data_IF_518815029410
#
_entry.id   IF_518815029410
#
_cell.length_a   1.000
_cell.length_b   1.000
_cell.length_c   1.000
_cell.angle_alpha   90.00
_cell.angle_beta   90.00
_cell.angle_gamma   90.00
#
_symmetry.space_group_name_H-M   'P 1'
#
loop_
_entity.id
_entity.type
_entity.pdbx_description
1 polymer ?
#
# COMPACT_ATOMS: atom_id res chain seq x y z
N UNK A 1 -11.25 19.30 -10.28
CA UNK A 1 -11.83 18.84 -9.05
C UNK A 1 -10.84 17.47 -8.60
N UNK A 2 -10.72 18.25 -7.54
CA UNK A 2 -9.52 17.00 -6.86
C UNK A 2 -9.82 15.39 -6.50
N UNK A 3 -8.47 14.64 -7.12
CA UNK A 3 -9.26 13.33 -7.17
C UNK A 3 -9.14 12.18 -5.73
N UNK A 4 -10.07 11.27 -5.36
CA UNK A 4 -9.91 10.34 -4.30
C UNK A 4 -8.97 9.46 -4.42
N UNK A 5 -8.62 8.78 -3.03
CA UNK A 5 -7.16 8.11 -3.67
C UNK A 5 -7.82 6.61 -4.34
N UNK A 6 -8.70 6.06 -4.32
CA UNK A 6 -9.39 5.06 -4.99
C UNK A 6 -9.56 5.48 -6.73
N UNK A 7 -9.68 6.74 -6.76
CA UNK A 7 -9.13 7.38 -7.85
C UNK A 7 -7.66 6.81 -8.49
N UNK A 8 -7.03 7.35 -7.63
CA UNK A 8 -5.44 7.40 -8.15
C UNK A 8 -5.19 5.68 -8.32
N UNK A 9 -6.38 4.79 -6.80
CA UNK A 9 -5.62 3.54 -7.21
C UNK A 9 -6.15 2.53 -8.50
N UNK A 10 -7.03 2.68 -9.17
CA UNK A 10 -8.00 1.93 -9.84
C UNK A 10 -7.51 2.74 -11.21
N UNK A 11 -6.60 3.93 -11.53
CA UNK A 11 -6.19 4.34 -12.82
C UNK A 11 -4.42 3.70 -12.48
N UNK A 12 -4.09 4.14 -11.81
CA UNK A 12 -2.88 3.70 -11.58
C UNK A 12 -2.20 2.00 -11.69
N UNK A 13 -3.31 1.57 -11.06
CA UNK A 13 -3.21 0.01 -11.42
C UNK A 13 -3.01 -0.53 -13.04
N UNK A 14 -4.60 -0.05 -13.27
CA UNK A 14 -4.63 -0.21 -14.77
C UNK A 14 -3.39 -0.43 -15.34
N UNK A 15 -2.46 0.90 -15.54
CA UNK A 15 -1.37 0.68 -16.10
C UNK A 15 -0.36 0.02 -16.04
N UNK A 16 -0.26 -0.34 -14.89
CA UNK A 16 0.93 -0.75 -14.28
C UNK A 16 0.54 -2.65 -15.16
N UNK A 17 -0.55 -3.10 -14.50
CA UNK A 17 -1.05 -4.26 -15.42
C UNK A 17 -0.89 -4.26 -16.87
N UNK A 18 -1.10 -2.98 -17.38
CA UNK A 18 -1.16 -3.09 -18.93
C UNK A 18 0.27 -3.05 -19.41
N UNK A 19 0.77 -2.13 -19.06
CA UNK A 19 2.81 -2.43 -19.39
C UNK A 19 3.20 -4.01 -18.79
N UNK A 20 2.90 -4.65 -17.55
CA UNK A 20 3.25 -6.52 -17.59
C UNK A 20 2.47 -6.65 -18.70
N UNK A 21 1.44 -7.04 -19.17
CA UNK A 21 0.86 -7.42 -20.19
C UNK A 21 1.52 -7.17 -21.43
N UNK A 22 1.68 -6.04 -21.90
CA UNK A 22 2.31 -5.61 -22.86
C UNK A 22 3.74 -5.54 -23.08
N UNK A 23 4.63 -5.60 -22.25
CA UNK A 23 5.97 -5.60 -22.12
C UNK A 23 6.86 -7.12 -21.76
N UNK A 24 6.15 -7.65 -21.19
CA UNK A 24 6.93 -8.73 -20.34
C UNK A 24 5.92 -10.03 -21.10
N UNK A 25 4.93 -10.03 -21.44
CA UNK A 25 4.26 -11.28 -21.90
C UNK A 25 3.43 -11.55 -21.11
N UNK A 26 3.16 -11.41 -19.23
CA UNK A 26 2.59 -11.70 -18.60
C UNK A 26 1.16 -11.81 -18.46
N UNK A 27 0.47 -13.01 -18.02
CA UNK A 27 -0.75 -12.52 -17.68
C UNK A 27 -0.97 -11.78 -16.40
N UNK A 28 -1.21 -10.96 -16.34
CA UNK A 28 -1.34 -9.80 -14.96
C UNK A 28 -2.55 -9.57 -15.18
N UNK A 29 -3.15 -9.64 -13.50
CA UNK A 29 -3.98 -9.44 -13.44
C UNK A 29 -4.05 -8.28 -11.64
N UNK A 30 -5.07 -7.34 -11.37
CA UNK A 30 -5.02 -6.77 -10.19
C UNK A 30 -6.09 -7.28 -8.97
N UNK A 31 -5.69 -7.83 -7.80
CA UNK A 31 -6.32 -8.15 -6.88
C UNK A 31 -6.44 -6.96 -6.17
N UNK A 32 -7.72 -7.02 -5.72
CA UNK A 32 -8.18 -5.71 -5.19
C UNK A 32 -8.60 -6.07 -3.39
N UNK A 33 -8.32 -5.87 -2.32
CA UNK A 33 -9.32 -6.12 -1.26
C UNK A 33 -10.35 -5.26 -1.69
N UNK A 34 -11.28 -5.66 -0.81
CA UNK A 34 -12.44 -5.47 -0.67
C UNK A 34 -12.78 -3.61 0.66
N UNK A 35 -13.53 -3.05 0.85
CA UNK A 35 -13.68 -1.83 1.56
C UNK A 35 -13.26 -2.56 2.88
N UNK A 36 -13.54 -3.33 3.68
CA UNK A 36 -13.60 -3.90 4.85
C UNK A 36 -12.55 -4.63 4.89
N UNK A 37 -11.96 -5.12 3.80
CA UNK A 37 -10.15 -5.69 3.63
C UNK A 37 -9.42 -5.40 3.62
N UNK A 38 -9.50 -3.78 3.06
CA UNK A 38 -8.40 -2.92 2.71
C UNK A 38 -7.54 -2.51 3.90
N UNK A 39 -8.72 -2.17 5.14
CA UNK A 39 -8.64 -2.08 6.37
C UNK A 39 -8.02 -3.00 7.09
N UNK A 40 -7.71 -4.39 6.71
CA UNK A 40 -7.32 -5.53 7.58
C UNK A 40 -5.47 -6.01 6.71
N UNK A 41 -5.57 -5.65 5.30
CA UNK A 41 -4.54 -6.11 4.86
C UNK A 41 -3.75 -4.76 4.89
N UNK A 42 -3.92 -4.05 4.97
CA UNK A 42 -2.89 -2.49 5.13
C UNK A 42 -2.56 -2.03 3.69
N UNK A 43 -2.72 -3.03 2.57
CA UNK A 43 -2.49 -2.53 0.91
C UNK A 43 -4.19 -2.72 0.27
N UNK A 44 -4.08 -2.05 -0.96
CA UNK A 44 -4.65 -1.60 -1.68
C UNK A 44 -4.96 -2.71 -2.67
N UNK A 45 -3.95 -2.81 -3.19
CA UNK A 45 -3.59 -3.81 -4.73
C UNK A 45 -2.65 -4.53 -4.35
N UNK A 46 -2.73 -6.00 -4.68
CA UNK A 46 -2.12 -6.73 -4.98
C UNK A 46 -1.67 -6.81 -6.47
N UNK A 47 -0.83 -6.98 -7.22
CA UNK A 47 -0.74 -6.87 -8.52
C UNK A 47 0.35 -8.46 -9.09
N UNK A 48 -0.33 -9.04 -9.39
CA UNK A 48 0.29 -10.55 -9.86
C UNK A 48 -0.30 -11.15 -10.66
N UNK A 49 0.71 -12.55 -11.34
CA UNK A 49 0.26 -13.12 -12.66
C UNK A 49 -0.62 -13.94 -12.54
N UNK A 50 -1.34 -14.12 -11.42
CA UNK A 50 -1.92 -14.93 -10.91
C UNK A 50 -1.78 -16.53 -9.72
N UNK A 51 -0.50 -16.09 -9.90
CA UNK A 51 0.20 -17.11 -8.96
C UNK A 51 0.19 -16.81 -7.32
N UNK A 52 -1.10 -15.69 -7.23
CA UNK A 52 -0.54 -14.78 -6.03
C UNK A 52 1.04 -14.09 -5.13
N UNK A 53 1.58 -14.23 -6.23
CA UNK A 53 2.74 -13.65 -6.20
C UNK A 53 2.60 -12.62 -6.74
N UNK A 54 3.20 -11.43 -6.05
CA UNK A 54 2.91 -9.78 -6.69
C UNK A 54 3.68 -8.88 -5.80
N UNK A 55 3.20 -7.57 -6.15
CA UNK A 55 3.51 -6.67 -5.67
C UNK A 55 2.74 -6.49 -4.64
N UNK A 56 2.49 -5.59 -3.57
CA UNK A 56 1.75 -5.19 -2.46
C UNK A 56 1.84 -3.59 -2.57
N UNK A 57 0.74 -3.25 -2.92
CA UNK A 57 0.97 -1.69 -2.94
C UNK A 57 0.05 -0.90 -2.73
N UNK A 58 -0.05 -0.22 -1.88
CA UNK A 58 -0.46 0.97 -0.97
C UNK A 58 -0.78 2.62 -1.32
N UNK A 59 -1.97 2.70 -2.58
CA UNK A 59 -1.87 4.11 -2.54
C UNK A 59 -2.43 4.98 -2.19
N UNK A 60 -1.48 6.28 -1.80
CA UNK A 60 -2.02 7.49 -1.35
C UNK A 60 -2.58 8.65 -2.34
N UNK A 61 -3.28 9.61 -1.77
CA UNK A 61 -3.78 10.99 -2.52
C UNK A 61 -2.90 12.09 -2.68
N UNK A 62 -2.21 12.64 -3.34
CA UNK A 62 -1.41 13.82 -3.22
C UNK A 62 -2.25 15.12 -2.41
N UNK A 63 -2.23 15.81 -1.75
CA UNK A 63 -2.03 16.96 -1.23
C UNK A 63 -1.25 18.20 -1.59
N UNK A 64 -2.12 19.18 -2.09
CA UNK A 64 -0.57 20.51 -2.89
C UNK A 64 -0.85 21.61 -2.04
N UNK A 65 0.28 22.23 -1.61
CA UNK A 65 0.27 23.41 -0.39
C UNK A 65 1.43 23.95 -1.29
N UNK A 66 0.91 25.18 -2.45
CA UNK A 66 2.34 25.63 -2.76
C UNK A 66 3.02 24.23 -3.30
N UNK A 67 4.80 24.40 -2.80
CA UNK A 67 5.68 23.64 -2.97
C UNK A 67 5.57 22.31 -2.49
N UNK A 68 4.60 21.94 -1.12
CA UNK A 68 4.93 21.27 -0.58
C UNK A 68 3.55 20.16 -0.96
N UNK A 69 4.19 18.69 -1.44
CA UNK A 69 3.84 17.58 -1.62
C UNK A 69 3.41 16.92 -0.22
N UNK A 70 1.98 16.55 0.08
CA UNK A 70 1.48 15.18 1.12
C UNK A 70 0.71 14.33 0.81
N UNK A 71 1.53 13.66 1.59
CA UNK A 71 0.75 12.06 1.65
C UNK A 71 0.22 11.95 3.24
N UNK A 72 -0.90 11.19 3.38
CA UNK A 72 -1.29 10.63 4.59
C UNK A 72 -1.16 9.24 4.72
N UNK A 73 -0.27 8.86 5.87
CA UNK A 73 0.20 7.55 5.82
C UNK A 73 -1.02 6.95 6.87
N UNK A 74 -1.45 7.33 7.90
CA UNK A 74 -2.27 6.89 8.61
C UNK A 74 -3.48 8.32 8.89
N UNK A 75 -5.06 7.72 8.75
CA UNK A 75 -5.93 9.02 8.87
C UNK A 75 -7.04 8.13 10.12
N UNK A 76 -6.59 7.27 10.71
CA UNK A 76 -7.29 6.61 11.91
C UNK A 76 -6.30 5.96 12.69
N UNK A 77 -6.59 6.18 14.21
CA UNK A 77 -6.09 5.49 15.04
C UNK A 77 -6.27 3.83 15.04
N UNK A 78 -5.24 3.40 15.73
CA UNK A 78 -5.56 1.79 15.31
C UNK A 78 -5.38 0.94 13.56
N UNK A 79 -5.41 1.76 13.52
CA UNK A 79 -5.81 0.89 11.69
C UNK A 79 -4.02 1.49 10.94
N UNK A 80 -2.50 1.00 12.07
CA UNK A 80 -1.66 0.52 11.42
C UNK A 80 -1.36 0.23 9.97
N UNK A 81 -1.76 0.98 9.17
CA UNK A 81 -1.46 0.02 7.46
C UNK A 81 0.24 0.11 7.40
N UNK A 82 1.00 1.25 7.83
CA UNK A 82 2.48 1.58 7.76
C UNK A 82 3.20 -0.13 8.43
N UNK A 83 3.07 -0.34 9.80
CA UNK A 83 3.72 -1.61 10.45
C UNK A 83 3.22 -2.66 9.15
N UNK A 84 1.62 -2.83 9.19
CA UNK A 84 1.99 -4.22 8.02
C UNK A 84 2.56 -4.03 6.90
N UNK A 85 2.52 -2.75 6.21
CA UNK A 85 3.17 -2.94 4.98
C UNK A 85 4.38 -3.29 5.42
N UNK A 86 5.61 -3.04 6.35
CA UNK A 86 6.56 -3.06 6.87
C UNK A 86 7.07 -4.27 7.21
N UNK A 87 6.16 -5.28 7.97
CA UNK A 87 6.37 -6.28 8.05
C UNK A 87 6.38 -7.58 6.98
N UNK A 88 5.33 -7.38 5.81
CA UNK A 88 5.26 -7.96 5.39
C UNK A 88 6.53 -7.64 4.12
N UNK A 89 7.28 -6.44 3.95
CA UNK A 89 8.54 -6.36 3.48
C UNK A 89 9.45 -7.02 3.67
N UNK A 90 9.65 -7.30 5.58
CA UNK A 90 10.30 -7.62 6.25
C UNK A 90 10.45 -9.17 6.00
N UNK A 91 9.77 -9.94 5.49
CA UNK A 91 9.11 -10.87 5.20
C UNK A 91 9.84 -11.49 3.36
N UNK A 92 10.14 -10.42 3.09
CA UNK A 92 10.45 -10.97 1.54
C UNK A 92 9.81 -10.40 0.68
N UNK A 93 8.44 -9.82 0.78
CA UNK A 93 7.31 -9.67 -0.53
C UNK A 93 8.06 -8.23 -0.64
N UNK A 94 7.90 -7.80 -2.38
CA UNK A 94 7.78 -6.62 -2.73
C UNK A 94 6.96 -5.73 -2.08
N UNK A 95 6.63 -4.75 -1.75
CA UNK A 95 5.65 -3.78 -0.91
C UNK A 95 6.27 -2.49 -1.57
N UNK A 96 5.09 -1.75 -1.46
CA UNK A 96 5.37 -0.47 -1.86
C UNK A 96 4.38 0.47 -1.52
N UNK A 97 4.91 2.10 -1.32
CA UNK A 97 3.61 2.99 -1.36
C UNK A 97 3.32 3.55 -2.98
N UNK A 98 2.59 4.09 -3.37
CA UNK A 98 2.64 4.58 -4.77
C UNK A 98 2.03 6.10 -4.08
N UNK A 99 2.91 7.29 -4.29
CA UNK A 99 2.69 8.37 -4.29
C UNK A 99 2.61 9.11 -5.03
N UNK A 100 1.48 9.38 -6.16
CA UNK A 100 1.35 9.97 -7.47
C UNK A 100 1.62 11.54 -7.58
N UNK A 101 2.08 11.99 -8.57
CA UNK A 101 2.70 13.25 -8.90
C UNK A 101 1.45 14.46 -9.64
N UNK A 102 0.79 13.76 -8.98
CA UNK A 102 -0.47 14.37 -9.89
C UNK A 102 -1.94 14.01 -8.49
N UNK A 103 -2.73 15.47 -8.59
CA UNK A 103 -4.01 15.39 -7.49
C UNK A 103 -5.01 15.98 -7.99
N UNK A 104 -5.22 16.30 -9.14
CA UNK A 104 -7.05 16.50 -9.90
C UNK A 104 -6.70 15.56 -11.36
N UNK A 105 -7.87 15.45 -11.59
CA UNK A 105 -8.57 14.65 -13.08
C UNK A 105 -8.29 15.23 -14.00
N UNK A 106 -7.77 16.58 -14.10
CA UNK A 106 -7.35 17.90 -15.47
C UNK A 106 -5.33 16.91 -15.39
N UNK A 107 -5.14 16.83 -14.19
CA UNK A 107 -3.72 16.69 -14.96
C UNK A 107 -3.69 15.11 -14.49
N UNK A 108 -4.22 14.16 -14.26
CA UNK A 108 -4.59 12.60 -14.68
C UNK A 108 -4.94 12.34 -16.04
N UNK A 109 -5.70 13.23 -16.65
CA UNK A 109 -6.40 13.29 -18.10
C UNK A 109 -4.96 13.24 -18.78
N UNK A 110 -4.55 14.33 -18.64
CA UNK A 110 -3.25 14.66 -19.17
C UNK A 110 -1.78 13.35 -19.27
N UNK A 111 -2.05 12.37 -18.63
CA UNK A 111 -1.43 11.63 -17.94
C UNK A 111 -1.45 10.23 -18.33
N UNK A 112 -2.55 10.44 -19.42
CA UNK A 112 -3.64 8.73 -19.93
C UNK A 112 -2.51 7.71 -20.24
N UNK A 113 -3.15 6.77 -20.15
CA UNK A 113 -2.09 5.24 -20.39
C UNK A 113 -1.36 5.17 -21.61
N UNK A 114 -0.70 4.59 -22.10
CA UNK A 114 0.21 3.51 -20.80
C UNK A 114 0.83 3.80 -20.06
N UNK A 115 1.16 5.52 -19.71
CA UNK A 115 2.21 5.77 -18.59
C UNK A 115 2.29 6.28 -17.65
N UNK A 116 0.66 6.21 -16.81
CA UNK A 116 0.71 6.22 -15.43
C UNK A 116 1.50 6.51 -14.50
N UNK A 117 1.82 5.01 -14.72
CA UNK A 117 3.05 4.99 -13.61
C UNK A 117 4.21 5.14 -13.40
N UNK A 118 4.43 6.00 -14.38
CA UNK A 118 5.81 6.93 -13.91
C UNK A 118 5.82 8.11 -13.29
N UNK A 119 4.14 8.58 -13.21
CA UNK A 119 3.68 9.69 -12.66
C UNK A 119 3.49 9.44 -10.98
N UNK A 120 4.09 8.15 -10.33
CA UNK A 120 3.91 7.89 -9.38
C UNK A 120 5.22 7.85 -8.89
N UNK A 121 5.67 8.39 -7.44
CA UNK A 121 7.18 7.48 -6.72
C UNK A 121 6.43 6.28 -5.90
N UNK A 122 7.61 5.39 -6.00
CA UNK A 122 7.77 4.29 -5.72
C UNK A 122 8.29 4.08 -4.51
N UNK A 123 7.76 4.31 -3.21
CA UNK A 123 8.73 4.49 -2.31
C UNK A 123 8.25 2.75 -1.26
N UNK A 124 9.77 2.08 -0.33
CA UNK A 124 9.52 1.48 -0.15
C UNK A 124 9.62 1.54 1.34
N UNK A 125 8.13 0.89 1.67
CA UNK A 125 7.70 0.82 3.72
C UNK A 125 8.66 1.23 4.44
N UNK A 126 9.54 0.55 4.35
CA UNK A 126 10.69 0.43 4.96
C UNK A 126 12.45 1.52 5.59
N UNK A 127 11.73 2.50 4.27
CA UNK A 127 12.86 3.92 4.18
C UNK A 127 12.28 5.02 4.99
N UNK A 128 11.09 4.64 5.05
CA UNK A 128 10.70 5.77 5.77
C UNK A 128 10.17 5.82 7.18
N UNK A 129 11.04 6.24 7.59
CA UNK A 129 11.15 6.76 9.48
C UNK A 129 10.11 6.94 10.43
N UNK A 130 9.02 6.08 10.04
CA UNK A 130 7.62 6.52 11.06
C UNK A 130 8.22 6.41 12.35
N UNK A 131 8.22 7.81 13.03
CA UNK A 131 8.80 7.82 14.43
C UNK A 131 7.39 7.24 15.63
N UNK A 132 8.11 6.99 16.66
CA UNK A 132 6.73 6.22 17.67
C UNK A 132 6.15 7.37 18.22
N UNK A 133 4.49 6.70 18.38
CA UNK A 133 4.00 5.59 18.29
C UNK A 133 3.14 5.56 16.57
N UNK A 134 3.18 4.43 16.24
CA UNK A 134 3.40 4.50 14.98
C UNK A 134 1.93 4.30 14.47
N UNK A 135 0.80 4.05 15.33
CA UNK A 135 -0.65 4.28 15.14
C UNK A 135 -1.46 5.41 15.23
N UNK A 136 -0.62 7.05 15.21
CA UNK A 136 -0.94 7.73 15.27
C UNK A 136 -0.64 8.53 13.61
N UNK A 137 -1.58 10.03 13.51
CA UNK A 137 -1.24 10.34 12.63
C UNK A 137 -0.18 11.06 11.57
N UNK A 138 0.52 9.74 10.95
CA UNK A 138 1.53 10.28 10.15
C UNK A 138 1.42 10.54 8.61
N UNK A 139 2.18 11.60 8.36
CA UNK A 139 2.24 11.87 6.66
C UNK A 139 3.67 12.13 6.59
N UNK A 140 3.74 12.21 5.29
CA UNK A 140 4.95 12.15 4.37
C UNK A 140 5.05 14.03 3.49
N UNK A 141 5.83 14.29 3.66
CA UNK A 141 5.72 15.87 2.65
C UNK A 141 7.08 15.41 1.71
N UNK A 142 6.88 16.03 0.30
CA UNK A 142 8.17 16.08 -0.12
C UNK A 142 7.68 17.66 -1.18
N UNK A 143 9.13 18.47 -0.18
CA UNK A 143 8.87 19.95 -1.01
C UNK A 143 9.86 19.72 -2.36
N UNK A 144 8.62 20.29 -3.23
CA UNK A 144 9.40 20.30 -4.50
C UNK A 144 10.45 21.63 -4.64
N UNK A 145 10.86 22.80 -4.01
CA UNK A 145 11.28 23.52 -4.34
C UNK A 145 12.97 23.34 -3.84
N UNK A 146 13.09 21.83 -2.43
CA UNK A 146 14.03 21.55 -2.27
C UNK A 146 14.64 20.28 -2.57
N UNK A 147 13.78 19.46 -2.95
CA UNK A 147 13.75 18.07 -3.35
C UNK A 147 13.73 17.39 -2.22
N UNK A 148 13.23 17.95 -0.97
CA UNK A 148 13.55 17.48 0.17
C UNK A 148 12.38 15.98 0.78
N UNK A 149 12.83 14.73 1.09
CA UNK A 149 11.43 14.28 1.67
C UNK A 149 11.41 14.28 3.21
N UNK A 150 10.44 14.34 4.21
CA UNK A 150 10.33 14.61 5.41
C UNK A 150 9.07 13.84 5.62
N UNK A 151 9.00 12.66 6.51
CA UNK A 151 8.21 11.85 7.85
C UNK A 151 7.96 12.93 8.72
N UNK A 152 6.30 13.57 8.96
CA UNK A 152 5.86 14.26 10.38
C UNK A 152 4.82 13.32 11.27
N UNK A 153 4.75 13.40 12.58
CA UNK A 153 3.59 13.03 13.73
C UNK A 153 4.12 14.09 14.25
N UNK A 154 5.07 14.65 15.44
CA UNK A 154 5.53 15.52 16.08
C UNK A 154 6.90 15.90 16.19
N UNK A 155 7.61 14.98 15.69
CA UNK A 155 9.16 14.68 14.88
C UNK A 155 9.03 15.66 13.69
N UNK A 156 10.40 16.07 13.01
CA UNK A 156 9.92 16.13 11.28
C UNK A 156 11.73 15.12 11.08
N UNK A 157 11.74 14.18 10.42
CA UNK A 157 12.56 13.39 10.31
C UNK A 157 12.82 13.40 8.64
N UNK A 158 13.78 13.72 8.00
CA UNK A 158 14.44 13.88 6.50
C UNK A 158 14.63 12.56 6.44
N UNK A 159 14.41 11.80 4.69
CA UNK A 159 14.86 10.93 4.47
C UNK A 159 15.04 10.75 3.10
N UNK A 160 15.57 9.63 2.71
CA UNK A 160 16.00 9.11 1.18
C UNK A 160 14.90 8.20 0.62
N UNK A 161 14.43 8.09 -0.12
CA UNK A 161 13.48 7.03 -0.65
C UNK A 161 14.49 6.14 -1.50
N UNK A 162 15.36 6.31 -1.94
CA UNK A 162 16.16 6.13 -2.79
C UNK A 162 16.19 6.16 -4.27
N UNK A 163 15.60 4.79 -5.46
CA UNK A 163 15.22 4.81 -6.47
C UNK A 163 13.93 5.02 -6.52
N UNK A 164 13.05 5.60 -6.80
CA UNK A 164 11.22 5.38 -6.65
C UNK A 164 11.08 5.57 -8.27
N UNK A 165 11.31 5.29 -8.85
CA UNK A 165 11.13 4.39 -10.36
C UNK A 165 10.39 3.60 -10.16
N UNK A 166 9.32 3.48 -11.33
CA UNK A 166 8.81 1.74 -11.45
C UNK A 166 10.01 0.66 -12.34
N UNK A 167 11.03 0.81 -12.24
CA UNK A 167 12.28 -0.12 -13.08
C UNK A 167 12.72 -1.08 -11.52
N UNK A 168 12.60 -0.44 -10.79
CA UNK A 168 12.57 -1.29 -9.35
C UNK A 168 11.69 -2.21 -9.37
N UNK A 169 10.85 -1.43 -9.04
CA UNK A 169 8.97 -2.29 -8.59
C UNK A 169 9.26 -3.05 -9.95
N UNK A 170 8.93 -3.12 -11.03
CA UNK A 170 9.66 -4.28 -12.27
C UNK A 170 9.89 -5.15 -12.20
N UNK A 171 11.49 -4.68 -11.69
CA UNK A 171 12.50 -5.97 -11.46
C UNK A 171 12.39 -6.95 -10.58
N UNK A 172 11.85 -6.48 -9.28
CA UNK A 172 11.41 -7.18 -8.15
C UNK A 172 10.44 -8.01 -8.59
N UNK A 173 9.52 -8.10 -9.35
CA UNK A 173 8.03 -8.40 -10.13
C UNK A 173 8.85 -9.68 -10.66
N UNK A 174 9.36 -9.09 -11.58
CA UNK A 174 10.22 -9.88 -12.64
C UNK A 174 11.13 -11.38 -11.82
N UNK A 175 11.92 -11.15 -10.81
CA UNK A 175 13.01 -11.45 -9.92
C UNK A 175 12.34 -12.75 -9.06
N UNK A 176 10.84 -12.50 -8.70
CA UNK A 176 10.16 -13.55 -7.95
C UNK A 176 10.59 -14.84 -8.33
N UNK A 177 10.65 -15.94 -6.91
CA UNK A 177 11.11 -17.01 -7.19
C UNK A 177 9.20 -17.78 -6.54
N UNK A 178 8.97 -18.97 -6.78
CA UNK A 178 7.47 -19.09 -7.11
C UNK A 178 8.12 -20.53 -5.86
N UNK A 179 9.27 -21.23 -5.45
CA UNK A 179 9.50 -21.48 -4.36
C UNK A 179 9.81 -20.63 -2.65
N UNK A 180 10.23 -19.48 -3.33
CA UNK A 180 10.51 -18.90 -1.85
C UNK A 180 9.01 -17.88 -1.93
N UNK A 181 8.46 -17.85 -2.49
CA UNK A 181 7.55 -16.67 -2.60
C UNK A 181 5.76 -17.98 -2.73
N UNK A 182 5.11 -18.63 -2.33
CA UNK A 182 4.33 -19.10 -2.29
C UNK A 182 3.02 -18.81 -1.67
N UNK A 183 1.84 -18.88 -2.41
CA UNK A 183 0.22 -18.81 -1.74
C UNK A 183 0.32 -18.90 0.03
N UNK A 184 0.57 -20.48 -0.05
CA UNK A 184 0.20 -20.97 1.18
C UNK A 184 1.54 -20.14 2.47
N UNK A 185 2.55 -20.13 2.06
CA UNK A 185 3.46 -19.08 2.89
C UNK A 185 3.16 -17.89 2.99
N UNK A 186 2.14 -16.62 1.98
CA UNK A 186 1.94 -15.78 2.04
C UNK A 186 0.51 -16.03 3.50
N UNK A 187 -0.18 -17.29 3.07
CA UNK A 187 -1.20 -17.22 3.97
C UNK A 187 -0.75 -17.28 5.41
N UNK A 188 0.49 -18.27 5.46
CA UNK A 188 0.95 -18.52 6.52
C UNK A 188 1.46 -17.73 7.58
N UNK A 189 1.92 -16.96 7.09
CA UNK A 189 3.03 -15.95 7.66
C UNK A 189 2.03 -14.65 7.90
N UNK A 190 0.54 -14.13 6.94
CA UNK A 190 0.20 -13.36 7.04
C UNK A 190 -0.37 -13.77 8.62
N UNK A 191 -1.14 -15.03 8.49
CA UNK A 191 -1.72 -15.17 9.33
C UNK A 191 -1.11 -15.10 11.16
N UNK A 192 -0.12 -15.41 11.16
CA UNK A 192 0.84 -15.20 12.13
C UNK A 192 0.67 -13.68 12.52
N UNK A 193 1.54 -12.70 11.34
CA UNK A 193 1.46 -11.46 11.54
C UNK A 193 0.04 -10.89 12.40
N UNK A 194 -1.19 -11.36 11.76
CA UNK A 194 -2.59 -10.61 11.97
C UNK A 194 -2.86 -11.33 13.57
N UNK A 195 -2.25 -12.23 14.17
CA UNK A 195 -2.38 -12.97 15.27
C UNK A 195 -1.86 -12.13 16.13
N UNK A 196 -0.21 -11.96 15.66
CA UNK A 196 0.45 -11.32 16.88
C UNK A 196 0.18 -9.92 16.86
N UNK A 197 -0.61 -9.45 16.15
CA UNK A 197 -0.98 -7.89 15.82
C UNK A 197 -2.56 -7.54 16.87
N UNK A 198 -3.10 -9.13 17.08
CA UNK A 198 -4.18 -9.08 17.80
C UNK A 198 -4.21 -9.06 19.51
N UNK A 199 -2.71 -10.01 19.53
CA UNK A 199 -2.43 -10.46 20.89
C UNK A 199 -1.53 -8.78 21.17
N UNK A 200 -1.42 -7.92 20.68
CA UNK A 200 -0.58 -7.03 21.18
C UNK A 200 -1.90 -5.52 21.50
N UNK A 201 -3.15 -5.51 20.31
CA UNK A 201 -3.57 -4.67 20.81
C UNK A 201 -5.10 -5.02 22.01
N UNK A 202 -5.30 -6.62 21.58
CA UNK A 202 -6.10 -7.07 23.18
C UNK A 202 -5.60 -7.11 24.47
N UNK A 203 -4.17 -6.87 24.82
CA UNK A 203 -3.33 -6.91 25.95
C UNK A 203 -3.84 -4.93 26.54
N UNK A 204 -3.83 -4.19 25.52
CA UNK A 204 -4.03 -2.95 26.25
C UNK A 204 -5.89 -2.66 27.21
N UNK A 205 -5.68 -2.43 28.35
CA UNK A 205 -6.79 -1.87 29.01
C UNK A 205 -7.85 -1.03 28.75
N UNK A 206 -9.33 -2.08 28.74
CA UNK A 206 -9.90 -1.40 28.53
C UNK A 206 -10.76 -0.03 28.77
N UNK A 207 -10.63 0.82 28.22
CA UNK A 207 -11.57 2.09 27.93
C UNK A 207 -12.12 2.12 26.66
N UNK A 208 -12.22 1.52 25.50
CA UNK A 208 -11.95 1.45 24.54
C UNK A 208 -13.16 0.36 23.12
N UNK A 209 -12.99 -0.94 24.72
CA UNK A 209 -14.02 -2.16 23.91
C UNK A 209 -14.56 -1.88 23.36
N UNK A 210 -16.30 -1.09 23.68
CA UNK A 210 -17.65 -1.73 23.51
C UNK A 210 -17.89 -1.29 22.17
N UNK A 211 -17.18 -0.88 20.83
CA UNK A 211 -17.41 -0.63 19.63
C UNK A 211 -16.75 -1.75 18.41
N UNK A 212 -15.79 -2.78 19.29
CA UNK A 212 -15.24 -3.49 18.31
C UNK A 212 -15.37 -4.85 18.28
N UNK A 213 -16.19 -5.10 19.49
CA UNK A 213 -16.63 -7.01 19.09
C UNK A 213 -17.53 -7.49 17.72
N UNK A 214 -18.07 -6.63 17.21
CA UNK A 214 -18.85 -6.92 15.84
C UNK A 214 -18.09 -6.79 14.92
N UNK A 215 -17.05 -6.16 14.65
CA UNK A 215 -15.90 -5.79 14.05
C UNK A 215 -15.09 -7.09 13.95
N UNK A 216 -14.87 -7.32 14.85
CA UNK A 216 -13.79 -8.43 15.20
C UNK A 216 -14.78 -9.79 14.89
N UNK A 217 -15.76 -10.18 15.37
CA UNK A 217 -16.54 -11.26 15.04
C UNK A 217 -16.81 -11.62 13.34
N UNK A 218 -16.77 -10.54 12.62
CA UNK A 218 -17.26 -10.52 10.97
C UNK A 218 -15.55 -10.72 10.59
N UNK A 219 -14.58 -9.89 11.07
CA UNK A 219 -13.54 -9.94 10.84
C UNK A 219 -12.67 -11.56 10.99
N UNK A 220 -12.77 -12.38 11.73
CA UNK A 220 -12.36 -13.67 11.81
C UNK A 220 -12.85 -14.75 10.74
N UNK A 221 -14.22 -14.33 10.78
CA UNK A 221 -15.27 -15.02 9.92
C UNK A 221 -14.94 -15.01 8.32
N UNK A 222 -14.19 -13.67 7.95
CA UNK A 222 -14.19 -13.37 6.75
C UNK A 222 -12.41 -13.97 6.02
N UNK A 223 -11.64 -13.99 7.21
CA UNK A 223 -10.03 -14.48 7.30
C UNK A 223 -9.88 -15.89 6.73
N UNK A 224 -11.01 -16.43 7.85
CA UNK A 224 -11.24 -17.86 7.73
C UNK A 224 -11.56 -18.57 6.25
N UNK A 225 -12.61 -17.91 5.61
CA UNK A 225 -13.07 -18.37 4.56
C UNK A 225 -12.72 -18.38 3.13
N UNK A 226 -11.58 -17.21 3.13
CA UNK A 226 -10.64 -16.64 2.23
C UNK A 226 -11.60 -16.25 1.20
N UNK A 227 -12.68 -15.41 1.39
CA UNK A 227 -14.09 -14.53 0.67
C UNK A 227 -13.71 -13.24 0.76
N UNK A 228 -13.44 -13.01 -0.42
CA UNK A 228 -13.59 -11.38 -0.50
C UNK A 228 -12.44 -10.41 -1.43
N UNK A 229 -11.27 -11.83 -1.89
CA UNK A 229 -11.00 -11.09 -2.78
C UNK A 229 -11.82 -11.06 -4.23
N UNK A 230 -11.48 -9.58 -4.96
CA UNK A 230 -12.35 -9.23 -6.30
C UNK A 230 -10.84 -9.43 -7.18
N UNK A 231 -10.78 -10.14 -7.68
CA UNK A 231 -10.06 -10.04 -9.19
C UNK A 231 -10.45 -9.34 -10.26
N UNK A 232 -10.12 -8.39 -10.70
CA UNK A 232 -10.48 -7.59 -11.63
C UNK A 232 -9.38 -7.96 -12.93
N UNK A 233 -10.47 -8.56 -13.35
CA UNK A 233 -10.00 -8.51 -14.82
C UNK A 233 -10.48 -7.33 -15.83
N UNK A 234 -9.69 -6.61 -16.27
CA UNK A 234 -9.87 -5.45 -17.48
C UNK A 234 -10.28 -5.72 -18.89
#
# INVERSE_FOLDING_TARGET
MTITEKTVELNVTRTIIEKMRRTNQMNAYAVGASQGQEKEFGFDVLATDGTWLGEFIQYKRLYVNGAKHRWNLNRTTYRDQHTMLCALEALGFPVYYGFPKFDSETTLRQWTPPSLWRQVWWVRPSVIPVPAPIDEHHHVIYDTATGVWTVHSEDRLEFDPGDTDFSSVEKRLLDMNTETHSLKRFKDEYRKLMTKRWDAISSVPDRTRRTNIHSLQSYMRNAAKGRGIIVFQP
#
